data_IF_448448290000
#
_entry.id   IF_448448290000
#
_cell.length_a   1.000
_cell.length_b   1.000
_cell.length_c   1.000
_cell.angle_alpha   90.00
_cell.angle_beta   90.00
_cell.angle_gamma   90.00
#
_symmetry.space_group_name_H-M   'P 1'
#
loop_
_entity.id
_entity.type
_entity.pdbx_description
1 polymer ?
#
# COMPACT_ATOMS: atom_id res chain seq x y z
N UNK A 1 -35.06 -20.93 -40.18
CA UNK A 1 -34.24 -19.87 -40.31
C UNK A 1 -34.54 -19.42 -38.79
N UNK A 2 -34.83 -19.32 -37.78
CA UNK A 2 -35.16 -18.76 -36.64
C UNK A 2 -34.06 -18.85 -35.15
N UNK A 3 -33.77 -20.19 -35.61
CA UNK A 3 -32.98 -20.32 -34.17
C UNK A 3 -31.20 -20.08 -34.13
N UNK A 4 -30.26 -19.57 -35.38
CA UNK A 4 -28.72 -19.26 -35.34
C UNK A 4 -28.94 -17.73 -34.99
N UNK A 5 -30.22 -17.17 -35.06
CA UNK A 5 -30.10 -15.47 -34.81
C UNK A 5 -29.98 -15.17 -33.11
N UNK A 6 -30.78 -16.24 -32.67
CA UNK A 6 -31.13 -15.83 -30.98
C UNK A 6 -29.77 -16.51 -30.35
N UNK A 7 -28.71 -17.33 -30.84
CA UNK A 7 -27.81 -17.74 -31.17
C UNK A 7 -26.74 -16.43 -30.53
N UNK A 8 -26.11 -15.27 -31.78
CA UNK A 8 -25.81 -14.61 -32.21
C UNK A 8 -25.81 -13.62 -31.12
N UNK A 9 -26.94 -13.00 -30.51
CA UNK A 9 -27.31 -11.94 -29.86
C UNK A 9 -26.72 -12.35 -28.26
N UNK A 10 -26.89 -13.90 -27.89
CA UNK A 10 -25.99 -13.84 -26.61
C UNK A 10 -24.62 -13.78 -26.52
N UNK A 11 -24.08 -13.86 -27.37
CA UNK A 11 -22.45 -13.51 -27.10
C UNK A 11 -21.88 -12.17 -27.36
N UNK A 12 -22.78 -11.26 -27.36
CA UNK A 12 -22.54 -10.12 -27.33
C UNK A 12 -22.49 -9.12 -25.88
N UNK A 13 -23.06 -10.02 -24.60
CA UNK A 13 -22.83 -8.96 -23.34
C UNK A 13 -21.68 -9.77 -22.30
N UNK A 14 -20.99 -10.51 -23.16
CA UNK A 14 -19.79 -10.62 -22.05
C UNK A 14 -19.13 -9.29 -22.19
N UNK A 15 -19.84 -8.46 -21.28
CA UNK A 15 -18.87 -7.27 -20.24
C UNK A 15 -17.85 -8.10 -19.59
N UNK A 16 -16.74 -7.14 -19.70
CA UNK A 16 -15.45 -7.91 -19.10
C UNK A 16 -15.68 -7.21 -17.55
N UNK A 17 -16.26 -7.94 -17.02
CA UNK A 17 -16.30 -7.73 -15.24
C UNK A 17 -14.59 -7.52 -15.09
N UNK A 18 -14.41 -6.73 -14.85
CA UNK A 18 -13.18 -6.57 -13.75
C UNK A 18 -13.51 -6.87 -12.51
N UNK A 19 -13.18 -7.80 -12.30
CA UNK A 19 -13.28 -8.75 -10.34
C UNK A 19 -12.60 -7.35 -9.66
N UNK A 20 -13.01 -6.70 -8.95
CA UNK A 20 -12.33 -5.87 -8.14
C UNK A 20 -12.35 -6.28 -6.89
N UNK A 21 -10.93 -6.28 -6.51
CA UNK A 21 -10.25 -7.02 -5.78
C UNK A 21 -10.58 -6.52 -3.95
N UNK A 22 -11.68 -6.49 -3.39
CA UNK A 22 -12.59 -5.70 -2.29
C UNK A 22 -11.64 -6.80 -1.01
N UNK A 23 -10.53 -5.74 -0.59
CA UNK A 23 -10.51 -6.67 0.88
C UNK A 23 -11.03 -6.23 2.16
N UNK A 24 -12.01 -6.55 2.65
CA UNK A 24 -12.82 -6.28 3.81
C UNK A 24 -11.93 -6.36 5.10
N UNK A 25 -11.28 -5.53 5.87
CA UNK A 25 -10.52 -5.88 6.67
C UNK A 25 -11.63 -5.16 8.00
N UNK A 26 -12.13 -6.45 8.16
CA UNK A 26 -13.14 -6.71 9.74
C UNK A 26 -12.54 -6.69 10.48
N UNK A 27 -11.84 -5.67 11.14
CA UNK A 27 -11.52 -5.77 13.03
C UNK A 27 -13.35 -6.22 14.47
N UNK A 28 -12.58 -7.22 14.79
CA UNK A 28 -13.90 -7.44 15.93
C UNK A 28 -13.48 -6.15 16.60
N UNK A 29 -15.03 -5.59 16.87
CA UNK A 29 -15.29 -4.53 18.00
C UNK A 29 -14.62 -3.50 18.61
N UNK A 30 -14.77 -2.94 16.55
CA UNK A 30 -14.93 -1.21 16.89
C UNK A 30 -15.79 -0.40 16.29
N UNK A 31 -16.60 0.00 17.33
CA UNK A 31 -17.73 1.13 16.76
C UNK A 31 -17.26 1.91 15.66
N UNK A 32 -17.63 1.56 14.38
CA UNK A 32 -17.65 2.69 13.08
C UNK A 32 -17.63 4.24 13.55
N UNK A 33 -16.73 5.28 13.50
CA UNK A 33 -16.91 6.65 13.45
C UNK A 33 -18.42 7.12 12.49
N UNK A 34 -19.37 7.54 13.03
CA UNK A 34 -20.50 7.70 11.87
C UNK A 34 -20.24 9.13 10.96
N UNK A 35 -19.59 8.71 10.27
CA UNK A 35 -19.18 10.85 9.03
C UNK A 35 -20.21 10.37 7.37
N UNK A 36 -20.65 11.87 7.74
CA UNK A 36 -20.94 12.24 6.22
C UNK A 36 -19.85 13.19 5.56
N UNK A 37 -20.16 12.86 4.01
CA UNK A 37 -19.11 13.50 3.22
C UNK A 37 -20.21 14.58 2.42
N UNK A 38 -20.44 15.42 2.43
CA UNK A 38 -21.29 16.45 1.75
C UNK A 38 -20.99 16.14 0.34
N UNK A 39 -21.43 16.57 -0.82
CA UNK A 39 -21.12 16.62 -2.59
C UNK A 39 -20.47 18.07 -2.23
N UNK A 40 -19.18 18.02 -2.57
CA UNK A 40 -18.43 19.31 -2.55
C UNK A 40 -19.21 20.67 -3.49
N UNK A 41 -18.87 21.57 -3.40
CA UNK A 41 -19.87 22.59 -4.24
C UNK A 41 -18.73 22.85 -5.50
N UNK A 42 -19.37 22.79 -6.67
CA UNK A 42 -18.81 22.63 -8.36
C UNK A 42 -17.96 21.32 -8.35
N UNK A 43 -17.88 20.85 -7.27
CA UNK A 43 -17.26 19.66 -7.78
C UNK A 43 -17.95 18.14 -9.30
N UNK A 44 -19.21 18.55 -9.34
CA UNK A 44 -19.45 18.34 -11.11
C UNK A 44 -19.12 19.35 -12.34
N UNK A 45 -18.76 20.08 -12.23
CA UNK A 45 -17.59 20.82 -13.38
C UNK A 45 -15.86 19.83 -12.85
N UNK A 46 -15.64 19.44 -12.14
CA UNK A 46 -14.50 18.73 -11.80
C UNK A 46 -14.13 17.19 -12.36
N UNK A 47 -12.81 16.72 -12.99
CA UNK A 47 -13.06 15.75 -13.61
C UNK A 47 -12.79 14.52 -12.32
N UNK A 48 -13.06 14.84 -11.39
CA UNK A 48 -13.31 14.42 -9.98
C UNK A 48 -14.17 14.06 -9.20
N UNK A 49 -14.78 13.29 -8.73
CA UNK A 49 -15.78 13.39 -7.78
C UNK A 49 -14.76 13.38 -5.93
N UNK A 50 -14.46 14.38 -5.66
CA UNK A 50 -13.67 14.80 -4.31
C UNK A 50 -14.15 14.08 -3.10
N UNK A 51 -15.43 14.59 -2.92
CA UNK A 51 -16.57 13.67 -1.78
C UNK A 51 -16.43 12.28 -1.96
N UNK A 52 -16.88 12.04 -2.88
CA UNK A 52 -16.62 10.35 -2.95
C UNK A 52 -15.20 9.78 -2.88
N UNK A 53 -14.28 9.98 -3.34
CA UNK A 53 -12.90 9.59 -2.98
C UNK A 53 -12.40 9.23 -1.61
N UNK A 54 -12.93 10.63 -1.06
CA UNK A 54 -12.80 10.80 0.97
C UNK A 54 -13.56 9.58 1.28
N UNK A 55 -14.76 9.91 1.21
CA UNK A 55 -15.94 8.69 2.01
C UNK A 55 -15.28 7.71 1.17
N UNK A 56 -14.53 7.01 0.32
CA UNK A 56 -14.82 5.52 0.16
C UNK A 56 -12.83 5.32 0.97
N UNK A 57 -12.27 6.24 1.26
CA UNK A 57 -10.93 6.07 1.33
C UNK A 57 -11.05 5.67 3.18
N UNK A 58 -11.72 6.97 3.64
CA UNK A 58 -12.21 6.36 4.71
C UNK A 58 -13.16 5.16 5.46
N UNK A 59 -14.16 4.93 4.98
CA UNK A 59 -14.62 3.64 4.50
C UNK A 59 -14.13 2.45 4.36
N UNK A 60 -12.84 2.49 3.47
CA UNK A 60 -12.24 1.43 3.49
C UNK A 60 -11.00 1.09 4.29
N UNK A 61 -10.64 2.19 5.36
CA UNK A 61 -9.76 1.58 6.61
C UNK A 61 -10.82 1.18 7.61
N UNK A 62 -12.16 0.72 7.33
CA UNK A 62 -12.62 0.22 8.46
C UNK A 62 -13.34 0.83 9.50
N UNK A 63 -12.26 2.55 9.88
CA UNK A 63 -12.86 2.98 11.16
C UNK A 63 -13.95 3.57 11.05
N UNK A 64 -14.60 3.98 10.01
CA UNK A 64 -15.61 5.03 9.69
C UNK A 64 -16.85 4.47 8.69
N UNK A 65 -18.14 4.92 8.82
CA UNK A 65 -19.08 4.11 8.35
C UNK A 65 -19.52 5.58 7.88
N UNK A 66 -20.18 5.41 6.79
CA UNK A 66 -20.58 6.80 5.69
C UNK A 66 -21.93 6.57 5.97
N UNK A 67 -22.50 7.84 6.23
CA UNK A 67 -23.74 8.76 6.49
C UNK A 67 -24.49 9.28 4.74
N UNK A 68 -25.43 8.69 4.74
CA UNK A 68 -25.96 9.48 2.86
C UNK A 68 -26.36 11.04 3.40
N UNK A 69 -25.70 11.62 2.85
CA UNK A 69 -25.46 13.04 2.63
C UNK A 69 -26.73 13.59 1.54
N UNK A 70 -27.15 12.55 1.04
CA UNK A 70 -28.39 12.92 0.47
C UNK A 70 -27.98 13.91 -1.03
N UNK A 71 -28.64 14.78 -1.69
CA UNK A 71 -28.02 15.97 -2.76
C UNK A 71 -27.69 17.23 -2.20
N UNK A 72 -27.63 16.74 -0.70
CA UNK A 72 -26.88 18.48 -0.26
C UNK A 72 -25.27 19.03 -0.71
N UNK A 73 -25.17 19.99 -1.19
CA UNK A 73 -23.77 20.13 -1.72
C UNK A 73 -23.46 21.46 -0.50
N UNK A 74 -22.96 21.55 -0.03
CA UNK A 74 -22.08 22.12 1.12
C UNK A 74 -20.71 22.43 0.88
N UNK A 75 -20.94 23.93 1.05
CA UNK A 75 -18.69 24.67 0.87
C UNK A 75 -18.85 24.67 2.38
N UNK A 76 -17.56 25.10 2.16
CA UNK A 76 -16.48 25.18 3.31
C UNK A 76 -16.52 26.24 4.48
N UNK A 77 -17.30 27.23 4.11
CA UNK A 77 -17.27 28.04 5.18
C UNK A 77 -18.66 28.51 5.12
N UNK A 78 -20.07 27.74 4.61
CA UNK A 78 -21.21 27.77 4.89
C UNK A 78 -21.09 26.63 6.74
N UNK A 79 -21.56 27.31 7.38
CA UNK A 79 -21.45 26.57 9.20
C UNK A 79 -23.21 25.93 8.57
N UNK A 80 -22.90 24.64 9.24
CA UNK A 80 -23.90 23.36 9.10
C UNK A 80 -25.41 23.69 9.61
N UNK A 81 -26.29 23.02 9.54
CA UNK A 81 -27.01 22.83 10.61
C UNK A 81 -27.36 21.56 11.30
N UNK A 82 -26.06 21.27 12.15
CA UNK A 82 -25.96 20.38 12.73
C UNK A 82 -26.86 19.28 13.29
N UNK A 83 -28.26 20.27 13.60
CA UNK A 83 -29.63 19.82 14.17
C UNK A 83 -30.09 17.75 13.39
N UNK A 84 -30.26 19.15 11.78
CA UNK A 84 -30.39 18.17 10.90
C UNK A 84 -29.65 16.68 10.49
N UNK A 85 -27.85 16.84 10.74
CA UNK A 85 -26.96 16.48 10.42
C UNK A 85 -26.74 14.91 11.37
N UNK A 86 -27.46 15.51 12.83
CA UNK A 86 -27.56 14.36 14.13
C UNK A 86 -28.68 13.66 13.74
N UNK A 87 -29.80 14.37 13.11
CA UNK A 87 -31.27 13.40 12.86
C UNK A 87 -30.80 12.36 11.72
N UNK A 88 -30.10 12.69 10.93
CA UNK A 88 -29.29 11.55 9.93
C UNK A 88 -28.25 10.59 10.66
N UNK A 89 -27.83 10.39 11.54
CA UNK A 89 -26.99 10.05 12.47
C UNK A 89 -25.44 9.99 12.21
N UNK A 90 -25.02 11.16 11.70
CA UNK A 90 -24.01 11.49 11.69
C UNK A 90 -23.23 11.92 12.88
N UNK A 91 -22.19 11.93 13.12
CA UNK A 91 -21.16 12.41 14.15
C UNK A 91 -20.32 13.28 13.45
N UNK A 92 -19.82 13.24 12.59
CA UNK A 92 -18.70 14.76 12.24
C UNK A 92 -18.85 14.84 10.24
N UNK A 93 -18.97 15.60 10.23
CA UNK A 93 -19.47 16.46 9.00
C UNK A 93 -18.46 16.64 7.89
N UNK A 94 -18.18 16.82 6.78
CA UNK A 94 -16.80 17.04 5.55
C UNK A 94 -17.43 17.72 5.00
N UNK A 95 -17.44 19.00 4.39
CA UNK A 95 -18.17 20.10 3.48
C UNK A 95 -16.96 20.77 2.58
N UNK A 96 -17.35 21.33 1.69
CA UNK A 96 -16.24 21.74 0.91
C UNK A 96 -16.43 21.86 -0.71
N UNK A 97 -15.43 22.61 -1.16
CA UNK A 97 -15.95 23.39 -2.58
C UNK A 97 -14.63 22.84 -3.71
N UNK A 98 -14.74 22.82 -4.85
CA UNK A 98 -14.08 22.94 -5.73
C UNK A 98 -14.19 24.23 -7.13
N UNK A 99 -13.58 24.89 -6.76
CA UNK A 99 -12.98 26.13 -8.11
C UNK A 99 -12.28 26.04 -9.27
N UNK A 100 -12.35 25.87 -10.59
CA UNK A 100 -11.72 26.25 -11.37
C UNK A 100 -10.96 27.61 -11.26
N UNK A 101 -9.64 27.65 -11.33
CA UNK A 101 -8.90 28.88 -11.42
C UNK A 101 -8.90 29.41 -13.19
N UNK A 102 -8.23 30.81 -13.17
CA UNK A 102 -8.08 31.38 -14.30
C UNK A 102 -7.03 30.91 -15.23
N UNK A 103 -6.10 30.14 -14.40
CA UNK A 103 -4.76 29.21 -15.01
C UNK A 103 -4.65 27.52 -15.42
N UNK A 104 -6.14 27.56 -15.29
CA UNK A 104 -6.54 26.47 -15.50
C UNK A 104 -6.56 25.33 -14.09
N UNK A 105 -5.75 25.37 -13.00
CA UNK A 105 -5.29 24.55 -12.32
C UNK A 105 -7.26 24.77 -11.23
N UNK A 106 -7.15 24.10 -10.65
CA UNK A 106 -8.31 23.81 -9.01
C UNK A 106 -7.71 24.03 -7.84
N UNK A 107 -8.75 25.24 -7.57
CA UNK A 107 -8.77 25.44 -5.96
C UNK A 107 -9.58 24.00 -5.04
N UNK A 108 -9.32 23.44 -4.20
CA UNK A 108 -10.09 22.26 -3.77
C UNK A 108 -10.10 22.82 -1.94
N UNK A 109 -11.13 23.04 -1.59
CA UNK A 109 -11.21 23.35 0.32
C UNK A 109 -11.96 22.57 0.72
N UNK A 110 -11.72 21.91 2.12
CA UNK A 110 -12.77 21.38 2.72
C UNK A 110 -12.91 22.33 4.32
N UNK A 111 -13.68 21.89 5.00
CA UNK A 111 -14.16 21.98 6.49
C UNK A 111 -14.30 20.89 6.89
N UNK A 112 -13.81 20.18 8.35
CA UNK A 112 -14.46 19.22 8.89
C UNK A 112 -15.06 19.81 10.73
N UNK A 113 -15.97 19.04 10.91
CA UNK A 113 -17.03 19.57 11.64
C UNK A 113 -17.85 18.38 12.67
N UNK A 114 -17.57 18.55 14.10
CA UNK A 114 -18.10 17.80 14.86
C UNK A 114 -19.44 18.31 14.66
N UNK A 115 -20.37 17.49 14.31
CA UNK A 115 -21.63 17.60 14.61
C UNK A 115 -22.51 17.39 16.11
N UNK A 116 -21.87 16.46 17.17
CA UNK A 116 -22.57 16.14 17.93
C UNK A 116 -22.04 17.31 19.20
N UNK A 117 -21.13 18.00 18.49
CA UNK A 117 -20.87 19.41 19.69
C UNK A 117 -20.72 20.59 19.06
N UNK A 118 -21.31 20.62 17.55
CA UNK A 118 -21.58 21.63 17.22
C UNK A 118 -19.88 22.83 16.48
N UNK A 119 -18.63 21.58 16.88
CA UNK A 119 -17.46 22.46 17.10
C UNK A 119 -16.74 22.16 15.38
N UNK A 120 -15.64 23.12 15.13
CA UNK A 120 -15.09 23.04 13.82
C UNK A 120 -13.64 22.37 14.69
N UNK A 121 -13.33 21.52 13.66
CA UNK A 121 -12.26 20.53 13.44
C UNK A 121 -11.07 21.05 12.71
N UNK A 122 -11.39 22.15 12.10
CA UNK A 122 -10.56 22.82 10.99
C UNK A 122 -10.65 22.35 9.37
N UNK A 123 -9.70 22.77 8.79
CA UNK A 123 -9.86 22.20 7.28
C UNK A 123 -8.82 22.68 6.27
N UNK A 124 -8.72 22.52 5.10
CA UNK A 124 -7.31 22.36 4.31
C UNK A 124 -7.57 22.88 2.55
N UNK A 125 -6.74 24.21 2.05
CA UNK A 125 -6.98 24.45 1.29
C UNK A 125 -5.84 24.18 0.23
N UNK A 126 -5.72 23.60 -1.65
CA UNK A 126 -4.73 23.25 -2.12
C UNK A 126 -5.47 23.78 -3.49
N UNK A 127 -4.71 24.39 -4.14
CA UNK A 127 -4.67 24.55 -5.58
C UNK A 127 -3.69 23.77 -6.41
N UNK A 128 -4.19 23.12 -7.49
CA UNK A 128 -3.52 21.84 -7.71
C UNK A 128 -4.24 21.92 -9.86
N UNK A 129 -3.17 21.05 -10.62
CA UNK A 129 -3.77 20.78 -11.85
C UNK A 129 -4.94 19.81 -11.53
N UNK A 130 -5.38 19.62 -12.60
CA UNK A 130 -6.67 18.67 -12.82
C UNK A 130 -5.83 16.96 -12.48
N UNK A 131 -4.63 16.87 -13.20
CA UNK A 131 -3.94 15.68 -12.89
C UNK A 131 -4.20 15.37 -11.17
N UNK A 132 -3.74 15.73 -10.37
CA UNK A 132 -3.66 15.76 -8.60
C UNK A 132 -4.76 15.98 -7.89
N UNK A 133 -6.12 16.04 -8.90
CA UNK A 133 -7.27 16.22 -7.83
C UNK A 133 -7.71 14.92 -7.09
N UNK A 134 -7.28 13.32 -7.47
CA UNK A 134 -7.54 12.68 -6.64
C UNK A 134 -6.42 12.60 -5.54
N UNK A 135 -4.95 12.77 -5.88
CA UNK A 135 -4.00 13.14 -4.39
C UNK A 135 -4.81 14.00 -3.63
N UNK A 136 -4.91 15.30 -4.38
CA UNK A 136 -5.87 16.24 -2.29
C UNK A 136 -6.96 15.38 -2.17
N UNK A 137 -7.82 14.40 -2.85
CA UNK A 137 -9.30 13.86 -1.71
C UNK A 137 -8.40 13.08 -0.90
N UNK A 138 -7.72 11.81 -1.51
CA UNK A 138 -6.68 11.32 -0.11
C UNK A 138 -5.73 12.01 0.58
N UNK A 139 -5.44 12.92 0.35
CA UNK A 139 -4.42 13.95 1.49
C UNK A 139 -5.42 14.23 2.18
N UNK A 140 -6.80 14.67 1.65
CA UNK A 140 -8.13 15.89 2.75
C UNK A 140 -8.42 14.10 3.57
N UNK A 141 -8.59 13.20 3.39
CA UNK A 141 -8.96 11.73 3.65
C UNK A 141 -7.87 11.57 4.57
N UNK A 142 -6.20 11.74 4.56
CA UNK A 142 -5.21 11.32 5.58
C UNK A 142 -5.39 12.26 6.82
N UNK A 143 -5.91 13.80 6.45
CA UNK A 143 -6.14 14.97 7.22
C UNK A 143 -7.46 14.36 8.11
N UNK A 144 -8.54 14.10 7.71
CA UNK A 144 -9.58 13.46 8.40
C UNK A 144 -9.22 12.40 9.28
N UNK A 145 -8.94 11.35 9.05
CA UNK A 145 -8.21 10.55 9.53
C UNK A 145 -7.53 10.96 10.59
N UNK A 146 -6.55 11.31 10.65
CA UNK A 146 -5.59 11.81 11.77
C UNK A 146 -6.12 12.70 12.98
N UNK A 147 -6.82 13.47 12.31
CA UNK A 147 -7.86 14.59 13.13
C UNK A 147 -8.79 13.64 13.91
N UNK A 148 -9.58 12.62 13.48
CA UNK A 148 -10.49 11.78 14.13
C UNK A 148 -9.93 11.04 15.04
N UNK A 149 -8.88 9.79 14.63
CA UNK A 149 -8.65 8.50 14.90
C UNK A 149 -6.70 9.12 15.96
N UNK A 150 -6.31 10.10 15.70
CA UNK A 150 -4.66 10.64 16.49
C UNK A 150 -3.78 9.82 15.34
N UNK A 151 -4.52 9.01 14.72
CA UNK A 151 -3.25 7.63 13.62
C UNK A 151 -3.26 8.76 12.30
N UNK A 152 -1.44 8.42 11.88
CA UNK A 152 -1.22 8.85 10.37
C UNK A 152 -2.27 8.09 9.39
N UNK A 153 -3.03 9.25 8.62
CA UNK A 153 -3.28 8.52 7.81
C UNK A 153 -2.21 7.91 6.14
N UNK A 154 -2.76 6.74 5.29
CA UNK A 154 -1.93 6.60 4.05
C UNK A 154 -2.80 6.71 3.21
N UNK A 155 -3.93 7.07 2.95
CA UNK A 155 -4.30 7.27 1.61
C UNK A 155 -3.93 7.84 0.54
N UNK A 156 -3.24 8.99 0.47
CA UNK A 156 -2.30 9.81 0.02
C UNK A 156 -0.74 9.05 -0.66
N UNK A 157 -1.02 7.86 -0.24
CA UNK A 157 0.08 6.98 -0.58
C UNK A 157 0.08 6.40 -1.96
N UNK A 158 1.15 5.76 -2.79
CA UNK A 158 0.90 4.76 -3.57
C UNK A 158 1.61 3.13 -3.57
N UNK A 159 0.85 2.33 -4.21
CA UNK A 159 1.49 1.06 -4.12
C UNK A 159 2.18 0.52 -5.85
N UNK A 160 2.82 -0.40 -5.66
CA UNK A 160 3.59 -0.84 -7.12
C UNK A 160 3.17 -2.44 -7.22
N UNK A 161 2.91 -3.03 -8.23
CA UNK A 161 2.67 -4.26 -8.39
C UNK A 161 2.99 -4.77 -9.80
N UNK A 162 3.10 -5.93 -9.83
CA UNK A 162 3.68 -6.55 -10.75
C UNK A 162 2.73 -7.52 -11.50
N UNK A 163 1.92 -6.84 -12.79
CA UNK A 163 1.35 -7.74 -13.10
C UNK A 163 2.03 -8.89 -14.50
N UNK A 164 1.34 -10.04 -14.82
CA UNK A 164 1.73 -10.43 -16.25
C UNK A 164 0.31 -10.72 -17.35
N UNK A 165 0.72 -10.10 -18.45
CA UNK A 165 -0.49 -10.50 -19.58
C UNK A 165 0.77 -11.28 -20.77
N UNK A 166 0.14 -11.88 -20.78
CA UNK A 166 0.95 -12.98 -22.21
C UNK A 166 2.45 -13.27 -21.79
N UNK A 167 3.10 -12.71 -22.38
CA UNK A 167 4.54 -13.12 -21.76
C UNK A 167 4.86 -11.97 -21.49
N UNK A 168 4.47 -10.59 -21.54
CA UNK A 168 4.54 -9.64 -20.66
C UNK A 168 5.31 -9.50 -19.43
N UNK A 169 5.70 -8.70 -18.86
CA UNK A 169 5.47 -7.97 -17.37
C UNK A 169 5.73 -6.86 -16.89
N UNK A 170 4.51 -6.44 -16.83
CA UNK A 170 4.36 -4.87 -16.21
C UNK A 170 4.61 -4.75 -14.85
N UNK A 171 5.37 -3.48 -14.86
CA UNK A 171 5.51 -2.85 -13.29
C UNK A 171 4.19 -1.93 -13.36
N UNK A 172 3.77 -1.53 -11.99
CA UNK A 172 2.78 -0.70 -12.26
C UNK A 172 2.77 -0.23 -11.00
N UNK A 173 2.41 1.37 -11.35
CA UNK A 173 2.55 2.52 -9.86
C UNK A 173 1.09 2.98 -10.12
N UNK A 174 0.42 2.35 -8.86
CA UNK A 174 -0.96 3.00 -8.73
C UNK A 174 -0.92 4.11 -7.69
N UNK A 175 -2.51 4.83 -7.36
CA UNK A 175 -2.97 5.28 -5.45
C UNK A 175 -3.38 4.23 -4.87
N UNK A 176 -2.93 3.92 -3.64
CA UNK A 176 -3.49 3.08 -2.41
C UNK A 176 -4.51 2.14 -2.94
N UNK A 177 -5.73 3.12 -3.66
CA UNK A 177 -7.01 2.64 -3.29
C UNK A 177 -7.20 1.74 -4.98
N UNK A 178 -5.61 1.64 -5.68
CA UNK A 178 -5.76 0.65 -6.95
C UNK A 178 -5.89 1.53 -8.07
N UNK A 179 -6.94 2.70 -8.07
CA UNK A 179 -7.14 3.58 -9.28
C UNK A 179 -5.88 4.03 -9.85
N UNK A 180 -6.11 5.15 -10.58
CA UNK A 180 -5.20 5.84 -11.68
C UNK A 180 -3.59 4.88 -11.68
N UNK A 181 -3.93 3.66 -12.47
CA UNK A 181 -2.44 2.71 -12.27
C UNK A 181 -1.72 3.11 -13.71
N UNK A 182 -0.74 3.48 -13.28
CA UNK A 182 0.70 3.87 -14.40
C UNK A 182 1.50 2.47 -14.35
N UNK A 183 1.83 2.42 -16.09
CA UNK A 183 3.15 1.73 -16.12
C UNK A 183 4.13 2.30 -15.80
N UNK A 184 5.06 1.68 -15.16
CA UNK A 184 6.51 2.46 -14.64
C UNK A 184 7.52 1.22 -15.33
N UNK A 185 7.23 0.17 -15.70
CA UNK A 185 8.06 -0.56 -17.01
C UNK A 185 7.13 -1.78 -17.31
N UNK A 186 7.25 -1.96 -18.44
CA UNK A 186 7.40 -3.12 -19.81
C UNK A 186 8.41 -3.94 -20.06
N UNK A 187 8.17 -5.25 -19.68
CA UNK A 187 9.48 -6.27 -19.49
C UNK A 187 9.08 -7.29 -20.41
N UNK A 188 9.84 -8.21 -21.23
CA UNK A 188 9.30 -9.65 -21.90
C UNK A 188 10.01 -10.63 -20.79
N UNK A 189 10.82 -10.12 -19.88
CA UNK A 189 11.69 -10.83 -18.79
C UNK A 189 10.92 -10.60 -17.78
N UNK A 190 10.26 -11.66 -16.91
CA UNK A 190 9.98 -11.69 -15.12
C UNK A 190 10.39 -10.46 -14.37
N UNK A 191 9.87 -9.85 -13.75
CA UNK A 191 9.94 -8.62 -13.09
C UNK A 191 9.42 -8.75 -11.09
N UNK A 192 9.67 -9.02 -10.79
CA UNK A 192 9.76 -9.52 -8.90
C UNK A 192 9.74 -8.41 -7.89
N UNK A 193 9.44 -8.83 -6.65
CA UNK A 193 9.48 -8.23 -5.71
C UNK A 193 9.84 -6.76 -5.75
N UNK A 194 8.97 -5.94 -6.43
CA UNK A 194 9.23 -4.24 -6.21
C UNK A 194 9.22 -3.78 -4.26
N UNK A 195 10.07 -2.96 -4.33
CA UNK A 195 9.90 -2.58 -3.33
C UNK A 195 10.48 -0.77 -3.31
N UNK A 196 9.39 -0.13 -2.52
CA UNK A 196 9.76 1.59 -2.67
C UNK A 196 10.80 2.04 -1.84
N UNK A 197 11.53 2.94 -2.40
CA UNK A 197 12.04 4.07 -1.23
C UNK A 197 11.56 4.57 -0.60
N UNK A 198 12.06 4.93 0.43
CA UNK A 198 11.06 5.92 2.12
C UNK A 198 10.77 7.10 0.73
N UNK A 199 11.25 7.92 0.34
CA UNK A 199 10.88 9.32 -0.61
C UNK A 199 9.90 8.89 -1.65
N UNK A 200 9.41 7.85 -1.66
CA UNK A 200 8.54 7.33 -2.95
C UNK A 200 8.34 7.83 -4.18
N UNK A 201 10.00 8.23 -4.96
CA UNK A 201 10.30 8.32 -5.85
C UNK A 201 11.02 7.27 -6.96
N UNK A 202 11.45 6.71 -6.21
CA UNK A 202 12.33 5.47 -6.48
C UNK A 202 11.42 3.85 -6.21
N UNK A 203 11.74 3.22 -7.02
CA UNK A 203 11.60 1.66 -6.51
C UNK A 203 12.50 0.62 -6.90
N UNK A 204 13.21 0.01 -6.23
CA UNK A 204 14.10 -1.44 -6.46
C UNK A 204 13.23 -2.14 -6.47
N UNK A 205 13.31 -3.31 -7.50
CA UNK A 205 12.93 -4.56 -8.04
C UNK A 205 14.02 -5.54 -8.72
N UNK A 206 13.52 -6.64 -8.68
CA UNK A 206 14.27 -7.89 -9.30
C UNK A 206 13.96 -8.10 -10.51
N UNK A 207 14.68 -8.15 -11.75
CA UNK A 207 14.68 -7.99 -13.64
C UNK A 207 15.47 -9.77 -13.55
N UNK A 208 14.99 -10.51 -14.43
CA UNK A 208 15.38 -11.46 -15.27
C UNK A 208 16.21 -11.20 -16.52
N UNK A 209 16.26 -9.77 -16.80
CA UNK A 209 16.53 -9.70 -18.55
C UNK A 209 17.99 -10.09 -18.80
N UNK A 210 19.11 -10.01 -17.46
CA UNK A 210 20.46 -10.31 -18.02
C UNK A 210 20.55 -11.86 -17.67
N UNK A 211 19.33 -12.58 -17.85
CA UNK A 211 19.14 -14.40 -17.59
C UNK A 211 19.64 -15.05 -16.38
N UNK A 212 19.46 -13.48 -15.83
CA UNK A 212 19.58 -14.57 -14.21
C UNK A 212 19.22 -13.02 -13.40
N UNK A 213 18.47 -13.38 -11.67
CA UNK A 213 18.04 -12.26 -11.34
C UNK A 213 18.74 -11.31 -10.78
N UNK A 214 18.53 -10.06 -11.28
CA UNK A 214 19.40 -8.57 -10.53
C UNK A 214 18.96 -7.72 -10.23
N UNK A 215 19.39 -7.01 -10.04
CA UNK A 215 18.44 -5.96 -8.69
C UNK A 215 18.91 -4.13 -10.04
N UNK A 216 17.26 -3.87 -9.82
CA UNK A 216 17.66 -2.16 -10.50
C UNK A 216 16.73 -1.33 -9.39
N UNK A 217 17.20 -0.22 -9.46
CA UNK A 217 16.60 0.47 -8.96
C UNK A 217 15.67 1.96 -10.35
N UNK A 218 14.82 1.73 -9.85
CA UNK A 218 13.97 2.86 -11.32
C UNK A 218 13.62 4.19 -10.49
N UNK A 219 13.70 5.17 -10.83
CA UNK A 219 13.69 6.74 -10.46
C UNK A 219 11.75 6.62 -11.53
N UNK A 220 10.57 6.51 -11.01
CA UNK A 220 9.31 6.75 -11.21
C UNK A 220 9.11 8.15 -11.92
N UNK A 221 9.77 8.64 -12.06
CA UNK A 221 8.92 10.81 -12.50
C UNK A 221 10.21 10.44 -13.77
N UNK A 222 10.83 9.83 -13.74
CA UNK A 222 11.91 9.87 -14.98
C UNK A 222 12.01 8.78 -15.95
N UNK A 223 11.75 7.58 -15.43
CA UNK A 223 12.09 6.28 -16.19
C UNK A 223 13.41 6.29 -16.08
N UNK A 224 14.39 6.42 -15.85
CA UNK A 224 15.47 6.02 -15.11
C UNK A 224 15.65 5.03 -14.68
N UNK A 225 16.79 3.90 -15.22
CA UNK A 225 16.72 3.18 -14.58
C UNK A 225 18.54 2.53 -14.21
N UNK A 226 18.82 2.26 -13.20
CA UNK A 226 20.27 1.78 -12.64
C UNK A 226 20.30 0.43 -11.98
N UNK A 227 20.90 -0.01 -12.39
CA UNK A 227 22.00 -1.81 -12.40
C UNK A 227 22.43 -1.16 -10.50
N UNK A 228 22.12 -1.66 -9.47
CA UNK A 228 22.00 -1.93 -8.81
C UNK A 228 23.35 -2.81 -7.89
N UNK A 229 22.54 -4.15 -8.26
CA UNK A 229 23.38 -5.48 -7.50
C UNK A 229 22.91 -6.62 -9.18
N UNK A 230 24.45 -6.92 -9.45
CA UNK A 230 24.71 -8.02 -10.51
C UNK A 230 25.97 -9.07 -10.29
N UNK A 231 25.87 -9.11 -8.43
CA UNK A 231 26.84 -10.34 -8.32
C UNK A 231 26.67 -11.78 -8.56
N UNK A 232 27.63 -12.23 -8.81
CA UNK A 232 27.74 -13.96 -9.05
C UNK A 232 25.98 -14.62 -8.28
N UNK A 233 25.56 -15.76 -9.17
CA UNK A 233 24.54 -16.49 -8.30
C UNK A 233 23.06 -15.05 -8.33
N UNK A 234 22.43 -15.49 -7.37
CA UNK A 234 20.78 -14.55 -7.45
C UNK A 234 21.33 -13.19 -6.78
N UNK A 235 20.40 -12.44 -7.13
CA UNK A 235 20.40 -10.92 -6.35
C UNK A 235 18.65 -10.78 -6.21
N UNK A 236 18.70 -10.77 -5.08
CA UNK A 236 16.88 -10.88 -4.81
C UNK A 236 16.87 -9.97 -3.67
N UNK A 237 14.94 -10.10 -3.79
CA UNK A 237 14.08 -9.19 -2.45
C UNK A 237 15.03 -8.35 -1.73
N UNK A 238 15.00 -6.99 -2.95
CA UNK A 238 15.69 -5.50 -2.24
C UNK A 238 14.70 -5.16 -1.39
N UNK A 239 15.17 -4.52 -0.27
CA UNK A 239 14.40 -3.47 0.61
C UNK A 239 15.22 -2.61 0.90
N UNK A 240 14.87 -1.23 1.02
CA UNK A 240 15.37 -0.27 1.57
C UNK A 240 15.90 0.12 3.06
N UNK A 241 16.78 0.89 3.22
CA UNK A 241 16.24 1.32 4.64
C UNK A 241 15.93 2.54 4.94
N UNK A 242 15.30 3.28 6.11
CA UNK A 242 14.23 4.17 6.13
C UNK A 242 15.00 5.50 5.78
N UNK A 243 16.32 5.58 5.84
CA UNK A 243 17.36 6.80 5.06
C UNK A 243 16.94 6.93 3.70
N UNK A 244 16.53 6.05 3.07
CA UNK A 244 17.18 5.49 1.49
C UNK A 244 18.47 5.55 0.93
N UNK A 245 19.22 5.13 2.03
CA UNK A 245 21.11 5.08 1.45
C UNK A 245 21.17 4.03 1.24
N UNK A 246 20.59 2.85 1.92
CA UNK A 246 21.20 1.64 1.71
C UNK A 246 20.19 0.60 1.39
N UNK A 247 20.63 -0.16 0.60
CA UNK A 247 19.44 -1.27 0.00
C UNK A 247 19.78 -2.82 1.24
N UNK A 248 19.54 -3.51 1.98
CA UNK A 248 19.53 -5.00 2.45
C UNK A 248 18.96 -6.12 1.44
N UNK A 249 19.57 -6.37 0.66
CA UNK A 249 19.09 -8.18 -0.59
C UNK A 249 19.43 -9.28 -0.33
N UNK A 250 18.96 -10.04 -1.01
CA UNK A 250 19.79 -12.06 -0.68
C UNK A 250 20.22 -12.02 -1.92
N UNK A 251 21.57 -12.16 -1.88
CA UNK A 251 23.10 -12.53 -2.42
C UNK A 251 23.10 -13.84 -2.25
N UNK A 252 23.27 -14.79 -3.44
CA UNK A 252 24.11 -15.93 -3.42
C UNK A 252 25.76 -16.02 -4.22
N UNK A 253 26.19 -15.07 -4.11
CA UNK A 253 27.68 -14.54 -4.49
C UNK A 253 28.64 -15.96 -3.92
N UNK A 254 28.27 -15.74 -2.41
CA UNK A 254 29.49 -16.91 -1.33
C UNK A 254 28.68 -17.98 -1.32
N UNK A 255 28.11 -18.88 -2.07
CA UNK A 255 27.59 -20.14 -1.42
C UNK A 255 26.02 -19.87 -1.41
N UNK A 256 25.40 -20.18 -0.39
CA UNK A 256 24.19 -20.08 0.01
C UNK A 256 23.39 -18.92 0.40
N UNK A 257 22.33 -18.74 -0.24
CA UNK A 257 21.46 -17.20 -0.06
C UNK A 257 21.27 -16.37 1.39
N UNK A 258 22.24 -15.23 1.45
CA UNK A 258 22.18 -14.87 2.52
C UNK A 258 21.52 -12.65 2.51
N UNK A 259 21.76 -12.23 3.83
CA UNK A 259 21.60 -11.11 3.44
C UNK A 259 22.57 -10.26 3.51
N UNK A 260 22.87 -9.16 2.75
CA UNK A 260 24.03 -8.22 2.44
C UNK A 260 23.21 -6.87 2.44
N UNK A 261 23.88 -6.07 3.01
CA UNK A 261 24.11 -4.31 2.62
C UNK A 261 24.59 -3.75 1.72
N UNK A 262 23.79 -2.72 1.23
CA UNK A 262 24.42 -2.44 -0.03
C UNK A 262 24.29 -0.62 -0.06
N UNK A 263 25.30 0.06 -1.14
CA UNK A 263 24.85 1.30 -1.22
C UNK A 263 23.84 1.73 -2.34
N UNK A 264 22.62 2.36 -1.66
CA UNK A 264 21.64 2.12 -2.68
C UNK A 264 21.82 3.00 -4.22
N UNK A 265 22.72 3.52 -4.58
CA UNK A 265 23.48 3.69 -5.71
C UNK A 265 23.89 2.38 -6.35
N UNK A 266 24.01 1.74 -5.71
CA UNK A 266 25.23 0.58 -6.08
C UNK A 266 27.16 0.54 -6.02
N UNK A 267 27.03 1.57 -5.38
CA UNK A 267 28.51 2.00 -5.29
C UNK A 267 29.26 1.00 -4.04
N UNK A 268 30.59 0.56 -4.36
CA UNK A 268 31.44 -0.36 -3.74
C UNK A 268 30.81 -1.75 -3.00
N UNK A 269 31.31 -2.44 -2.06
CA UNK A 269 31.27 -3.84 -2.17
C UNK A 269 30.00 -4.54 -1.12
N UNK A 270 29.23 -5.03 -1.28
CA UNK A 270 27.88 -5.29 -0.66
C UNK A 270 28.96 -6.04 0.80
N UNK A 271 28.54 -6.04 1.95
CA UNK A 271 28.36 -6.83 2.94
C UNK A 271 27.54 -7.62 3.71
N UNK A 272 27.85 -8.63 4.20
CA UNK A 272 27.38 -9.62 4.35
C UNK A 272 26.97 -9.69 5.93
N UNK A 273 25.62 -9.52 6.12
CA UNK A 273 25.16 -8.85 7.71
C UNK A 273 25.47 -10.06 8.88
N UNK A 274 25.26 -11.11 8.28
CA UNK A 274 26.03 -12.41 9.46
C UNK A 274 26.10 -13.69 9.05
N UNK A 275 26.68 -14.29 9.50
CA UNK A 275 27.60 -16.07 8.85
C UNK A 275 26.46 -17.05 9.00
N UNK A 276 26.08 -17.40 7.84
CA UNK A 276 25.05 -18.22 8.22
C UNK A 276 24.89 -19.82 6.93
N UNK A 277 25.12 -21.12 7.65
CA UNK A 277 24.68 -22.02 6.13
C UNK A 277 23.45 -22.52 5.78
N UNK A 278 22.50 -21.58 6.48
CA UNK A 278 21.27 -21.58 6.20
C UNK A 278 20.77 -20.35 5.27
N UNK A 279 19.78 -20.85 4.68
CA UNK A 279 18.74 -19.46 3.25
C UNK A 279 18.49 -18.92 4.28
N UNK A 280 19.01 -17.45 3.89
CA UNK A 280 18.59 -15.86 4.95
C UNK A 280 18.01 -15.51 3.49
N UNK A 281 16.68 -15.03 3.74
CA UNK A 281 15.93 -14.13 2.57
C UNK A 281 14.90 -13.10 3.18
N UNK A 282 14.55 -12.45 1.92
CA UNK A 282 13.44 -11.03 2.48
C UNK A 282 13.66 -10.34 3.60
N UNK A 283 14.89 -9.61 3.60
CA UNK A 283 14.60 -8.78 4.24
C UNK A 283 13.63 -7.52 4.15
N UNK A 284 13.49 -7.18 5.45
CA UNK A 284 12.65 -5.74 5.48
C UNK A 284 13.47 -4.80 7.01
N UNK A 285 12.93 -3.58 6.45
CA UNK A 285 13.96 -2.67 8.17
C UNK A 285 12.36 -2.20 8.72
N UNK A 286 12.93 -2.26 9.89
CA UNK A 286 12.22 -1.26 10.80
C UNK A 286 11.98 0.21 10.89
N UNK A 287 10.91 0.75 10.76
CA UNK A 287 10.64 2.15 10.62
C UNK A 287 11.56 2.97 10.89
N UNK A 288 12.87 2.57 11.88
CA UNK A 288 13.43 3.43 12.68
C UNK A 288 15.02 2.74 12.44
N UNK A 289 15.01 2.01 11.80
CA UNK A 289 16.40 1.31 10.99
C UNK A 289 16.92 0.64 12.03
N UNK A 290 16.61 0.10 13.18
CA UNK A 290 17.67 -0.79 13.77
C UNK A 290 17.74 -1.68 13.69
N UNK A 291 16.49 -2.39 13.57
CA UNK A 291 16.41 -3.66 13.07
C UNK A 291 16.27 -4.27 11.16
N UNK A 292 16.47 -5.63 11.40
CA UNK A 292 16.49 -5.97 9.98
C UNK A 292 15.40 -7.47 10.39
N UNK A 293 13.78 -7.65 9.94
CA UNK A 293 13.21 -8.95 9.88
C UNK A 293 13.50 -9.23 8.90
N UNK A 294 13.63 -10.73 8.75
CA UNK A 294 13.99 -11.67 7.77
C UNK A 294 13.46 -12.81 7.62
N UNK A 295 13.48 -13.60 6.44
CA UNK A 295 12.98 -15.35 6.49
C UNK A 295 14.74 -15.83 6.68
N UNK A 296 14.64 -16.94 7.50
CA UNK A 296 15.42 -18.16 7.75
C UNK A 296 14.84 -19.15 7.77
N UNK A 297 15.75 -20.43 7.28
CA UNK A 297 15.01 -21.97 7.60
C UNK A 297 16.20 -22.68 8.90
N UNK A 298 17.02 -21.52 9.25
CA UNK A 298 17.75 -22.10 10.39
C UNK A 298 17.32 -23.31 11.70
N UNK A 299 15.97 -22.92 11.48
CA UNK A 299 15.48 -23.95 12.69
C UNK A 299 14.46 -25.20 12.37
N UNK A 300 15.42 -25.50 10.69
CA UNK A 300 14.72 -26.90 9.99
C UNK A 300 13.40 -26.28 8.66
N UNK A 301 13.00 -25.01 9.28
CA UNK A 301 11.93 -24.86 8.23
C UNK A 301 11.57 -23.17 8.37
N UNK A 302 11.11 -22.99 7.28
CA UNK A 302 11.26 -21.27 7.06
C UNK A 302 10.26 -20.29 8.17
N UNK A 303 11.06 -19.56 8.77
CA UNK A 303 10.13 -18.86 9.83
C UNK A 303 10.82 -17.05 9.93
N UNK A 304 10.45 -16.19 10.43
CA UNK A 304 11.16 -15.02 10.18
C UNK A 304 11.98 -14.78 11.99
N UNK A 305 12.59 -14.33 11.69
CA UNK A 305 13.91 -13.87 12.33
C UNK A 305 14.04 -12.38 12.32
N UNK A 306 15.15 -11.60 13.57
CA UNK A 306 15.12 -10.80 13.31
C UNK A 306 16.71 -10.17 13.60
N UNK A 307 17.67 -9.15 13.38
CA UNK A 307 18.58 -9.07 13.48
C UNK A 307 18.82 -7.51 13.96
N UNK A 308 20.21 -6.71 14.36
CA UNK A 308 20.40 -5.73 14.39
C UNK A 308 20.73 -5.05 12.81
N UNK A 309 20.49 -3.77 12.32
CA UNK A 309 20.61 -3.61 11.36
C UNK A 309 22.12 -3.28 10.59
N UNK A 310 22.98 -3.38 11.41
CA UNK A 310 24.51 -3.73 11.26
C UNK A 310 24.72 -5.10 11.40
N UNK A 311 23.86 -5.61 11.71
CA UNK A 311 24.55 -7.11 11.34
C UNK A 311 24.38 -8.23 13.15
N UNK A 312 24.57 -9.11 13.61
CA UNK A 312 24.86 -9.59 14.87
C UNK A 312 24.03 -10.99 15.14
N UNK A 313 23.25 -11.35 16.06
CA UNK A 313 22.99 -12.95 16.17
C UNK A 313 21.22 -12.72 15.60
N UNK A 314 20.90 -13.83 15.21
CA UNK A 314 19.46 -13.36 14.63
C UNK A 314 18.69 -14.27 15.64
N UNK A 315 17.09 -13.43 16.42
CA UNK A 315 16.66 -13.93 17.04
C UNK A 315 15.52 -14.26 16.14
N UNK A 316 14.51 -15.34 16.81
CA UNK A 316 13.67 -15.77 15.87
C UNK A 316 12.24 -15.26 16.67
N UNK A 317 11.51 -14.99 15.88
CA UNK A 317 10.35 -13.92 16.11
C UNK A 317 9.23 -15.03 16.18
N UNK A 318 8.50 -15.86 15.03
CA UNK A 318 7.68 -16.61 14.74
C UNK A 318 7.67 -17.99 15.23
N UNK A 319 7.27 -18.14 16.00
CA UNK A 319 6.94 -20.07 16.53
C UNK A 319 5.81 -20.75 16.10
N UNK A 320 4.25 -20.14 15.85
CA UNK A 320 3.00 -20.57 15.46
C UNK A 320 3.36 -20.70 13.88
N UNK A 321 2.76 -22.20 13.49
CA UNK A 321 3.12 -22.56 12.07
C UNK A 321 4.26 -23.08 11.51
N UNK A 322 3.95 -23.49 10.90
CA UNK A 322 5.53 -24.69 9.94
C UNK A 322 6.35 -23.62 8.90
N UNK A 323 5.53 -22.86 8.16
CA UNK A 323 6.34 -22.02 7.01
C UNK A 323 6.11 -20.89 7.16
N UNK A 324 6.65 -19.81 7.56
CA UNK A 324 6.52 -17.99 7.69
C UNK A 324 7.24 -17.71 7.29
N UNK A 325 6.75 -16.35 6.19
CA UNK A 325 7.34 -15.67 5.47
C UNK A 325 7.18 -13.99 5.26
N UNK A 326 7.64 -13.64 4.02
CA UNK A 326 7.30 -12.29 3.47
C UNK A 326 6.55 -10.99 4.65
N UNK A 327 7.62 -10.64 5.66
CA UNK A 327 7.95 -10.50 6.91
C UNK A 327 7.51 -8.70 6.57
N UNK A 328 6.52 -8.22 7.14
CA UNK A 328 6.51 -6.94 6.73
C UNK A 328 5.91 -6.03 7.90
N UNK A 329 7.00 -5.15 8.72
CA UNK A 329 6.70 -4.40 10.15
C UNK A 329 5.92 -2.80 10.01
N UNK A 330 5.16 -2.79 10.61
CA UNK A 330 4.31 -1.11 10.54
C UNK A 330 5.30 -0.49 10.88
N UNK A 331 4.82 0.84 10.68
CA UNK A 331 5.83 1.93 11.02
C UNK A 331 6.03 2.54 11.84
N UNK A 332 5.23 2.25 13.18
CA UNK A 332 4.93 2.34 14.50
C UNK A 332 5.65 1.26 14.97
N UNK A 333 6.33 0.21 14.58
CA UNK A 333 7.08 -0.73 15.36
C UNK A 333 6.11 -1.52 16.10
N UNK A 334 5.06 -2.04 16.07
CA UNK A 334 4.53 -2.68 16.97
C UNK A 334 3.85 -3.92 16.62
N UNK A 335 3.57 -3.91 15.30
CA UNK A 335 3.01 -5.07 14.50
C UNK A 335 3.71 -5.63 13.19
N UNK A 336 3.63 -7.01 13.39
CA UNK A 336 4.09 -7.99 12.22
C UNK A 336 3.27 -8.63 11.39
N UNK A 337 3.19 -7.86 10.01
CA UNK A 337 2.41 -8.63 9.18
C UNK A 337 3.48 -9.77 8.45
N UNK A 338 2.69 -11.09 7.78
CA UNK A 338 3.29 -12.22 7.36
C UNK A 338 2.57 -13.20 6.70
N UNK A 339 3.30 -13.89 5.99
CA UNK A 339 2.58 -15.38 5.25
C UNK A 339 2.51 -16.50 5.71
N UNK A 340 1.82 -17.18 6.78
CA UNK A 340 1.79 -18.04 7.44
C UNK A 340 0.83 -19.46 6.40
N UNK A 341 1.52 -20.58 6.51
CA UNK A 341 1.49 -21.82 6.00
C UNK A 341 -0.02 -23.10 6.91
N UNK A 342 -1.23 -22.32 6.86
CA UNK A 342 -2.25 -23.09 7.53
C UNK A 342 -2.91 -24.09 7.17
N UNK A 343 -2.80 -25.13 7.46
CA UNK A 343 -4.06 -25.79 6.77
C UNK A 343 -3.81 -26.63 5.06
N UNK A 344 -1.85 -26.28 4.81
CA UNK A 344 -1.99 -26.23 3.43
C UNK A 344 -2.08 -24.76 2.42
N UNK A 345 -2.87 -23.87 2.54
CA UNK A 345 -2.91 -22.77 2.50
C UNK A 345 -2.18 -21.51 2.91
N UNK A 346 -1.91 -20.75 2.26
CA UNK A 346 -0.86 -19.71 2.42
C UNK A 346 -2.10 -18.32 2.66
N UNK A 347 -1.58 -17.99 4.00
CA UNK A 347 -2.70 -16.82 4.70
C UNK A 347 -2.24 -15.59 5.03
N UNK A 348 -2.55 -14.53 5.04
CA UNK A 348 -1.88 -12.93 5.73
C UNK A 348 -2.11 -13.29 6.96
N UNK A 349 -1.35 -13.48 8.16
CA UNK A 349 -1.10 -12.62 9.55
C UNK A 349 -0.69 -11.87 9.77
N UNK A 350 -0.82 -11.36 11.49
CA UNK A 350 -1.14 -10.08 11.93
C UNK A 350 -0.50 -10.82 13.07
N UNK A 351 0.58 -9.94 13.86
CA UNK A 351 1.28 -10.01 14.76
C UNK A 351 1.57 -8.61 15.86
N UNK A 352 1.22 -9.27 17.37
CA UNK A 352 1.77 -8.07 17.87
C UNK A 352 2.92 -8.50 18.87
N UNK A 353 3.75 -7.37 17.92
CA UNK A 353 5.29 -7.35 18.50
C UNK A 353 5.47 -7.67 20.40
N UNK A 354 4.93 -7.14 20.66
CA UNK A 354 4.90 -7.29 22.44
C UNK A 354 4.62 -8.41 23.11
N UNK A 355 3.52 -8.56 22.39
CA UNK A 355 2.29 -9.68 23.43
C UNK A 355 2.90 -11.40 22.82
N UNK A 356 3.22 -11.07 21.19
CA UNK A 356 3.71 -12.23 20.07
C UNK A 356 1.89 -12.67 20.25
N UNK A 357 1.15 -12.12 20.33
CA UNK A 357 -0.33 -12.83 19.92
C UNK A 357 -0.17 -12.60 18.55
N UNK A 358 -1.25 -13.77 17.89
CA UNK A 358 -1.25 -13.58 16.53
C UNK A 358 -2.38 -14.06 15.84
N UNK A 359 -2.97 -13.24 14.56
CA UNK A 359 -4.33 -13.68 14.32
C UNK A 359 -4.29 -13.82 12.59
N UNK A 360 -4.79 -14.25 12.16
CA UNK A 360 -5.07 -14.71 10.60
C UNK A 360 -5.93 -13.36 10.19
N UNK A 361 -5.79 -12.42 9.34
CA UNK A 361 -6.65 -11.46 8.39
C UNK A 361 -7.13 -11.98 7.72
N UNK A 362 -6.80 -12.72 6.64
CA UNK A 362 -7.96 -13.30 5.34
C UNK A 362 -8.25 -15.06 5.75
N UNK A 363 -9.04 -15.03 5.15
CA UNK A 363 -9.91 -16.36 5.17
C UNK A 363 -10.14 -16.62 3.72
N UNK A 364 -9.67 -15.89 3.05
CA UNK A 364 -10.17 -16.21 1.64
C UNK A 364 -9.36 -17.55 0.76
N UNK A 365 -9.86 -18.32 0.08
CA UNK A 365 -9.99 -19.53 -0.67
C UNK A 365 -8.81 -19.60 -1.02
N UNK A 366 -8.27 -18.48 -2.06
CA UNK A 366 -6.93 -18.52 -2.75
C UNK A 366 -5.80 -18.17 -1.98
N UNK A 367 -4.79 -18.64 -2.16
CA UNK A 367 -3.17 -18.93 -1.56
C UNK A 367 -2.93 -17.02 -1.41
N UNK A 368 -2.00 -16.54 -0.14
CA UNK A 368 -1.62 -15.28 -0.47
C UNK A 368 -0.26 -15.46 -0.33
N UNK A 369 0.37 -14.89 -1.61
CA UNK A 369 1.66 -15.29 -1.40
C UNK A 369 2.80 -14.38 -1.33
N UNK A 370 2.42 -13.08 -1.15
CA UNK A 370 3.26 -11.86 -0.62
C UNK A 370 2.38 -10.58 -0.46
N UNK A 371 3.49 -9.51 0.13
CA UNK A 371 2.63 -8.55 0.95
C UNK A 371 2.84 -7.39 0.18
N UNK A 372 1.79 -6.27 -0.44
CA UNK A 372 2.42 -5.43 -1.31
C UNK A 372 2.86 -4.44 0.13
N UNK A 373 3.62 -3.64 -0.20
CA UNK A 373 4.16 -2.27 0.36
C UNK A 373 3.45 -1.06 0.63
N UNK A 374 2.86 -0.81 1.30
CA UNK A 374 2.13 0.91 0.93
C UNK A 374 2.84 1.80 1.55
#
# INVERSE_FOLDING_TARGET
MNKFLIALLAAVFCGNVFAQFRVEVSGVGLTQLPIAVSAFKGEDAAPQKIAAIILADLERSGQFRGIDSGTSSLDEASRPDFSSWRQKGADTLVAGSVTRLADGRYDVRFHLWDVVRGQDFGGESRAVPSSDLRLVAHRFADFIYEKLTGDKGVFSTRISYVTKVGSTYNLWVADADGENAQSALNSPEPIISPAWAPNGSQIAYVSFESRKPVIFVHDVSTGKRRLVANFKGSNSAPAWSPDGKTLAATLSRDGGSQLYIMDANGAGEPKRLAQSSAIDTEPTFTADGKFIYFVSDRGGSPQIYRMTSIGGNPERVTFSGTYNISPSVSADGRSLAYISRVSGAFKLHLMDLASGNTSAITDTTADELSLIHI
#
